data_IF_249847071645
#
_entry.id   IF_249847071645
#
_cell.length_a   1.000
_cell.length_b   1.000
_cell.length_c   1.000
_cell.angle_alpha   90.00
_cell.angle_beta   90.00
_cell.angle_gamma   90.00
#
_symmetry.space_group_name_H-M   'P 1'
#
loop_
_entity.id
_entity.type
_entity.pdbx_description
1 polymer ?
#
# COMPACT_ATOMS: atom_id res chain seq x y z
N UNK A 1 5.16 -22.24 -39.77
CA UNK A 1 3.87 -21.67 -39.02
C UNK A 1 4.54 -19.90 -39.30
N UNK A 2 3.40 -19.44 -39.16
CA UNK A 2 3.70 -17.93 -39.13
C UNK A 2 2.19 -17.15 -38.30
N UNK A 3 2.52 -15.78 -37.92
CA UNK A 3 1.74 -15.47 -37.40
C UNK A 3 0.61 -13.98 -37.93
N UNK A 4 -0.90 -13.78 -38.15
CA UNK A 4 -1.32 -12.51 -38.36
C UNK A 4 -2.25 -12.35 -37.94
N UNK A 5 -1.36 -11.30 -37.87
CA UNK A 5 -2.27 -10.09 -37.01
C UNK A 5 -3.07 -9.12 -38.44
N UNK A 6 -4.41 -9.57 -38.55
CA UNK A 6 -5.29 -8.62 -39.26
C UNK A 6 -5.76 -7.56 -38.47
N UNK A 7 -5.47 -6.49 -38.96
CA UNK A 7 -6.70 -5.19 -38.78
C UNK A 7 -8.39 -5.19 -39.02
N UNK A 8 -9.14 -5.35 -37.82
CA UNK A 8 -10.43 -5.06 -38.37
C UNK A 8 -11.68 -4.15 -38.20
N UNK A 9 -12.32 -3.77 -38.69
CA UNK A 9 -13.18 -3.07 -38.11
C UNK A 9 -14.21 -3.49 -37.11
N UNK A 10 -14.31 -2.82 -36.36
CA UNK A 10 -15.31 -2.84 -35.12
C UNK A 10 -16.62 -2.14 -35.29
N UNK A 11 -18.12 -2.78 -35.30
CA UNK A 11 -18.91 -1.74 -35.26
C UNK A 11 -19.74 -1.24 -34.46
N UNK A 12 -19.12 -1.25 -33.16
CA UNK A 12 -19.38 -0.46 -31.84
C UNK A 12 -18.15 0.34 -31.27
N UNK A 13 -18.37 1.37 -31.02
CA UNK A 13 -16.54 2.32 -30.40
C UNK A 13 -16.69 1.63 -28.88
N UNK A 14 -15.35 1.57 -28.28
CA UNK A 14 -15.28 1.42 -26.85
C UNK A 14 -15.92 2.46 -26.12
N UNK A 15 -17.04 2.29 -25.43
CA UNK A 15 -17.61 3.13 -24.18
C UNK A 15 -16.89 3.55 -22.79
N UNK A 16 -15.80 2.90 -22.47
CA UNK A 16 -14.86 2.86 -21.16
C UNK A 16 -13.70 3.78 -21.30
N UNK A 17 -13.81 5.18 -22.04
CA UNK A 17 -13.16 6.30 -21.64
C UNK A 17 -12.68 6.75 -20.34
N UNK A 18 -11.39 6.81 -19.93
CA UNK A 18 -11.21 7.24 -18.95
C UNK A 18 -12.11 8.58 -18.42
N UNK A 19 -12.33 8.59 -17.52
CA UNK A 19 -13.31 9.93 -16.98
C UNK A 19 -12.37 11.17 -17.00
N UNK A 20 -13.23 12.58 -17.23
CA UNK A 20 -12.50 13.67 -17.95
C UNK A 20 -12.32 14.38 -16.99
N UNK A 21 -12.53 14.28 -15.28
CA UNK A 21 -12.10 15.02 -14.14
C UNK A 21 -12.10 13.96 -13.09
N UNK A 22 -11.46 14.34 -12.10
CA UNK A 22 -11.10 14.23 -10.98
C UNK A 22 -11.76 15.05 -10.02
N UNK A 23 -13.17 14.54 -9.05
CA UNK A 23 -13.99 15.36 -8.40
C UNK A 23 -13.86 15.86 -6.53
N UNK A 24 -13.41 16.91 -5.79
CA UNK A 24 -13.85 16.60 -4.75
C UNK A 24 -15.07 16.74 -4.39
N UNK A 25 -15.56 16.14 -3.38
CA UNK A 25 -17.12 16.00 -2.48
C UNK A 25 -16.59 15.88 -0.99
N UNK A 26 -17.59 16.55 -0.52
CA UNK A 26 -17.79 16.39 0.90
C UNK A 26 -19.06 15.59 1.42
N UNK A 27 -18.85 14.69 1.92
CA UNK A 27 -19.41 13.78 2.51
C UNK A 27 -20.35 14.44 4.13
N UNK A 28 -21.22 14.74 4.38
CA UNK A 28 -21.52 14.56 5.52
C UNK A 28 -22.19 13.74 6.37
N UNK A 29 -21.46 13.51 7.41
CA UNK A 29 -21.95 11.77 8.25
C UNK A 29 -21.45 12.06 9.43
N UNK A 30 -22.04 11.31 10.66
CA UNK A 30 -22.45 11.46 11.72
C UNK A 30 -21.87 9.88 12.04
N UNK A 31 -21.42 9.62 13.28
CA UNK A 31 -21.20 7.98 13.95
C UNK A 31 -21.54 8.35 15.48
N UNK A 32 -22.57 7.73 16.29
CA UNK A 32 -22.57 8.21 17.42
C UNK A 32 -22.59 9.30 18.03
N UNK A 33 -23.22 10.21 17.38
CA UNK A 33 -23.27 11.59 17.27
C UNK A 33 -21.84 12.41 17.52
N UNK A 34 -21.04 11.39 16.92
CA UNK A 34 -19.59 12.53 16.41
C UNK A 34 -19.87 12.68 15.33
N UNK A 35 -19.12 13.70 14.73
CA UNK A 35 -19.39 14.63 13.36
C UNK A 35 -17.84 13.08 12.59
N UNK A 36 -17.82 12.95 11.70
CA UNK A 36 -17.22 12.33 11.09
C UNK A 36 -16.86 12.47 9.22
N UNK A 37 -17.43 13.39 9.56
CA UNK A 37 -18.09 14.27 7.73
C UNK A 37 -16.20 14.51 7.28
N UNK A 38 -16.06 14.21 6.18
CA UNK A 38 -14.83 14.30 5.60
C UNK A 38 -14.99 14.14 3.72
N UNK A 39 -13.80 15.27 3.71
CA UNK A 39 -13.79 14.74 1.85
C UNK A 39 -13.38 13.40 0.92
N UNK A 40 -13.82 13.48 0.35
CA UNK A 40 -13.28 12.05 -0.75
C UNK A 40 -13.47 12.45 -2.20
N UNK A 41 -12.91 12.18 -3.15
CA UNK A 41 -13.27 12.08 -4.28
C UNK A 41 -13.79 10.95 -5.52
N UNK A 42 -14.39 11.26 -6.37
CA UNK A 42 -14.65 10.68 -7.66
C UNK A 42 -14.31 11.07 -8.78
N UNK A 43 -14.24 10.34 -9.97
CA UNK A 43 -14.18 10.67 -11.36
C UNK A 43 -15.36 10.95 -11.42
N UNK A 44 -15.77 11.85 -12.81
CA UNK A 44 -16.36 12.19 -13.07
C UNK A 44 -17.44 11.05 -14.36
N UNK A 45 -18.85 11.35 -14.23
CA UNK A 45 -19.39 10.85 -15.44
C UNK A 45 -19.17 10.78 -16.31
N UNK A 46 -18.85 11.87 -17.10
CA UNK A 46 -18.55 12.57 -18.34
C UNK A 46 -17.06 11.92 -18.57
N UNK A 47 -17.17 10.93 -19.63
CA UNK A 47 -15.50 10.43 -20.44
C UNK A 47 -15.27 10.72 -21.36
N UNK A 48 -14.18 10.70 -21.73
CA UNK A 48 -13.29 10.58 -23.29
C UNK A 48 -13.95 9.24 -23.94
N UNK A 49 -14.67 10.42 -25.46
CA UNK A 49 -14.83 9.53 -26.42
C UNK A 49 -13.90 8.68 -27.38
N UNK A 50 -13.93 7.74 -27.50
CA UNK A 50 -13.08 6.38 -28.18
C UNK A 50 -13.73 6.49 -29.25
N UNK A 51 -13.33 7.21 -30.40
CA UNK A 51 -13.99 6.90 -31.84
C UNK A 51 -13.15 5.96 -32.17
N UNK A 52 -12.07 5.29 -32.21
CA UNK A 52 -10.84 4.49 -33.05
C UNK A 52 -12.11 2.91 -32.80
N UNK A 53 -11.99 2.30 -33.86
CA UNK A 53 -13.24 1.09 -34.05
C UNK A 53 -12.08 0.35 -34.50
N UNK A 54 -10.67 0.07 -33.86
CA UNK A 54 -9.49 -0.68 -34.37
C UNK A 54 -10.07 -1.87 -33.65
N UNK A 55 -9.96 -3.20 -34.45
CA UNK A 55 -9.89 -4.26 -33.84
C UNK A 55 -8.48 -5.05 -34.49
N UNK A 56 -7.97 -6.51 -33.42
CA UNK A 56 -6.46 -6.70 -34.19
C UNK A 56 -7.13 -8.35 -33.79
N UNK A 57 -7.47 -9.09 -35.60
CA UNK A 57 -7.58 -10.42 -35.31
C UNK A 57 -6.06 -11.08 -35.14
N UNK A 58 -5.60 -11.79 -33.81
CA UNK A 58 -4.15 -12.39 -34.04
C UNK A 58 -4.71 -13.66 -34.53
N UNK A 59 -3.98 -14.41 -35.08
CA UNK A 59 -4.09 -15.99 -35.67
C UNK A 59 -2.97 -16.62 -36.16
N UNK A 60 -3.07 -17.88 -35.97
CA UNK A 60 -1.48 -18.72 -36.45
C UNK A 60 -2.03 -19.30 -37.47
N UNK A 61 -0.96 -19.23 -38.33
CA UNK A 61 -1.31 -19.94 -39.56
C UNK A 61 -0.42 -21.35 -40.22
N UNK A 62 -0.72 -22.09 -40.59
CA UNK A 62 0.10 -23.67 -40.82
C UNK A 62 -0.42 -23.92 -42.87
N UNK A 63 0.97 -23.45 -43.52
CA UNK A 63 0.53 -23.56 -45.19
C UNK A 63 0.86 -25.08 -45.11
N UNK A 64 0.31 -25.78 -45.86
CA UNK A 64 0.24 -27.16 -46.01
C UNK A 64 0.20 -27.18 -47.91
N UNK A 65 0.48 -28.88 -48.10
CA UNK A 65 0.12 -28.71 -49.63
C UNK A 65 -0.30 -30.12 -49.61
N UNK A 66 -1.54 -30.20 -50.31
CA UNK A 66 -2.60 -31.17 -50.98
C UNK A 66 -2.75 -31.68 -52.12
N UNK A 67 -2.48 -32.71 -52.95
CA UNK A 67 -2.68 -33.16 -54.25
C UNK A 67 -2.03 -31.53 -54.86
N UNK A 68 -0.86 -31.42 -54.74
CA UNK A 68 0.12 -30.69 -55.07
C UNK A 68 -0.29 -28.87 -54.99
N UNK A 69 -1.68 -28.42 -54.31
CA UNK A 69 -2.02 -26.97 -54.15
C UNK A 69 -1.66 -26.84 -52.78
N UNK A 70 -1.33 -25.58 -53.17
CA UNK A 70 -1.38 -25.35 -51.36
C UNK A 70 -2.72 -24.78 -50.81
N UNK A 71 -2.77 -25.52 -49.26
CA UNK A 71 -3.94 -25.30 -48.71
C UNK A 71 -3.50 -24.64 -47.51
N UNK A 72 -4.24 -24.02 -46.47
CA UNK A 72 -3.76 -23.61 -44.95
C UNK A 72 -4.81 -23.23 -44.28
N UNK A 73 -4.28 -23.67 -42.61
CA UNK A 73 -4.87 -23.81 -41.71
C UNK A 73 -4.72 -22.52 -41.25
N UNK A 74 -6.07 -22.23 -40.30
CA UNK A 74 -6.14 -21.25 -39.41
C UNK A 74 -6.23 -21.04 -38.15
N UNK A 75 -5.93 -20.77 -37.65
CA UNK A 75 -5.90 -20.83 -35.75
C UNK A 75 -6.48 -19.43 -34.72
N UNK A 76 -7.57 -18.83 -34.86
CA UNK A 76 -7.46 -17.72 -33.92
C UNK A 76 -7.26 -17.78 -32.80
N UNK A 77 -6.64 -17.03 -32.60
CA UNK A 77 -5.87 -16.72 -30.70
C UNK A 77 -7.20 -16.21 -29.96
N UNK A 78 -6.58 -14.94 -30.52
CA UNK A 78 -7.81 -13.65 -30.06
C UNK A 78 -8.17 -12.43 -30.78
N UNK A 79 -9.55 -11.84 -30.44
CA UNK A 79 -9.07 -10.21 -31.22
C UNK A 79 -9.62 -9.68 -30.34
N UNK A 80 -8.42 -8.50 -30.27
CA UNK A 80 -8.44 -7.48 -29.24
C UNK A 80 -8.64 -5.81 -29.93
N UNK A 81 -9.25 -5.32 -28.99
CA UNK A 81 -9.49 -3.58 -29.54
C UNK A 81 -8.15 -3.08 -29.43
N UNK A 82 -8.23 -1.67 -29.96
CA UNK A 82 -7.47 -0.93 -29.85
C UNK A 82 -6.83 -0.21 -28.48
N UNK A 83 -8.15 0.24 -27.75
CA UNK A 83 -8.01 0.37 -26.21
C UNK A 83 -7.47 -0.64 -25.12
N UNK A 84 -8.03 -1.81 -25.02
CA UNK A 84 -7.54 -2.48 -24.37
C UNK A 84 -6.10 -3.02 -24.93
N UNK A 85 -5.79 -2.89 -25.83
CA UNK A 85 -3.70 -2.59 -25.82
C UNK A 85 -3.38 -1.11 -25.52
N UNK A 86 -3.74 -0.32 -25.79
CA UNK A 86 -4.02 1.26 -25.51
C UNK A 86 -3.54 1.42 -23.92
N UNK A 87 -4.47 0.65 -23.45
CA UNK A 87 -4.89 1.41 -22.04
C UNK A 87 -3.83 -0.13 -20.68
N UNK A 88 -3.10 -0.67 -21.43
CA UNK A 88 -2.74 -1.92 -20.91
C UNK A 88 -3.61 -2.83 -20.17
N UNK A 89 -4.63 -3.03 -20.43
CA UNK A 89 -5.54 -4.46 -20.45
C UNK A 89 -5.30 -5.56 -21.29
N UNK A 90 -4.21 -5.31 -22.31
CA UNK A 90 -3.98 -6.42 -23.03
C UNK A 90 -2.66 -7.32 -22.90
N UNK A 91 -2.58 -8.28 -22.25
CA UNK A 91 -1.72 -9.63 -22.53
C UNK A 91 -1.86 -10.99 -23.10
N UNK A 92 -0.94 -10.84 -23.81
CA UNK A 92 -0.78 -12.35 -24.81
C UNK A 92 -1.29 -13.49 -23.50
N UNK A 93 -0.24 -13.28 -22.70
CA UNK A 93 -0.95 -14.55 -21.83
C UNK A 93 -2.51 -14.65 -20.71
N UNK A 94 -2.88 -13.56 -20.40
CA UNK A 94 -4.45 -13.39 -19.72
C UNK A 94 -5.21 -13.73 -20.85
N UNK A 95 -5.11 -13.61 -22.56
CA UNK A 95 -6.26 -13.57 -23.49
C UNK A 95 -5.96 -14.67 -24.46
N UNK A 96 -4.70 -15.22 -23.91
CA UNK A 96 -4.74 -16.40 -25.26
C UNK A 96 -3.80 -17.79 -24.50
N UNK A 97 -3.64 -17.67 -23.58
CA UNK A 97 -2.40 -19.10 -23.57
C UNK A 97 -3.61 -20.18 -23.24
N UNK A 98 -4.36 -20.09 -23.05
CA UNK A 98 -5.42 -21.44 -23.21
C UNK A 98 -5.63 -21.81 -24.36
N UNK A 99 -5.40 -20.99 -25.52
CA UNK A 99 -5.57 -21.15 -27.01
C UNK A 99 -4.32 -21.86 -27.18
N UNK A 100 -3.52 -21.01 -26.93
CA UNK A 100 -1.69 -21.22 -27.32
C UNK A 100 -1.54 -22.69 -27.07
N UNK A 101 -1.85 -23.22 -25.96
CA UNK A 101 -1.38 -24.33 -25.54
C UNK A 101 -2.28 -25.40 -26.47
N UNK A 102 -3.75 -25.33 -26.33
CA UNK A 102 -4.75 -26.21 -27.73
C UNK A 102 -3.87 -26.50 -29.22
N UNK A 103 -3.28 -24.80 -29.47
CA UNK A 103 -2.98 -24.90 -30.89
C UNK A 103 -1.46 -25.80 -30.69
N UNK A 104 -0.56 -25.33 -29.91
CA UNK A 104 0.82 -26.43 -29.96
C UNK A 104 0.72 -28.01 -29.80
N UNK A 105 -0.49 -28.13 -29.12
CA UNK A 105 -0.67 -29.92 -28.94
C UNK A 105 -1.12 -30.12 -30.59
N UNK A 106 -2.28 -29.23 -31.13
CA UNK A 106 -2.89 -30.01 -32.65
C UNK A 106 -1.70 -29.69 -33.56
N UNK A 107 -0.77 -28.58 -33.55
CA UNK A 107 0.65 -28.53 -34.65
C UNK A 107 1.68 -29.29 -34.04
N UNK A 108 1.90 -30.04 -32.97
CA UNK A 108 2.64 -30.80 -32.39
C UNK A 108 4.15 -30.28 -32.78
N UNK A 109 3.86 -29.10 -31.78
CA UNK A 109 4.92 -28.17 -30.91
C UNK A 109 5.14 -27.54 -29.82
N UNK A 110 6.22 -26.80 -29.58
CA UNK A 110 6.03 -26.51 -28.00
C UNK A 110 4.97 -25.16 -28.07
N UNK A 111 4.59 -24.61 -26.73
CA UNK A 111 3.69 -23.75 -26.41
C UNK A 111 4.74 -22.57 -26.81
N UNK A 112 6.33 -22.15 -25.95
CA UNK A 112 6.85 -21.34 -25.65
C UNK A 112 7.10 -20.53 -27.09
N UNK A 113 7.32 -21.61 -28.53
CA UNK A 113 7.27 -20.94 -30.13
C UNK A 113 6.19 -20.62 -30.65
N UNK A 114 5.16 -20.71 -30.11
CA UNK A 114 3.70 -20.29 -30.46
C UNK A 114 3.91 -18.33 -30.02
N UNK A 115 3.94 -18.71 -28.30
CA UNK A 115 4.80 -17.37 -27.66
C UNK A 115 5.47 -16.19 -28.56
N UNK A 116 6.32 -16.78 -28.62
CA UNK A 116 7.90 -16.20 -29.61
C UNK A 116 7.51 -15.75 -30.80
N UNK A 117 6.58 -16.47 -31.43
CA UNK A 117 6.15 -16.29 -32.78
C UNK A 117 4.47 -14.60 -33.03
N UNK A 118 4.24 -14.75 -31.47
CA UNK A 118 3.04 -14.17 -31.65
C UNK A 118 3.67 -12.74 -31.10
N UNK A 119 4.98 -12.82 -30.10
CA UNK A 119 5.15 -11.74 -29.12
C UNK A 119 5.81 -11.04 -30.52
N UNK A 120 6.76 -11.41 -31.43
CA UNK A 120 7.94 -11.16 -32.34
C UNK A 120 6.99 -9.94 -32.96
N UNK A 121 5.80 -10.32 -33.71
CA UNK A 121 4.99 -9.64 -34.43
C UNK A 121 4.11 -8.67 -33.79
N UNK A 122 4.13 -8.82 -32.35
CA UNK A 122 2.57 -8.10 -32.20
C UNK A 122 3.14 -7.05 -30.80
N UNK A 123 4.45 -7.06 -30.36
CA UNK A 123 5.19 -6.13 -29.39
C UNK A 123 5.31 -4.64 -30.82
N UNK A 124 5.53 -4.27 -32.18
CA UNK A 124 5.80 -3.43 -32.89
C UNK A 124 4.27 -2.54 -32.68
N UNK A 125 3.95 -3.43 -32.92
CA UNK A 125 2.33 -3.06 -32.73
C UNK A 125 1.39 -2.72 -31.32
N UNK A 126 1.51 -3.27 -30.89
CA UNK A 126 1.47 -2.65 -29.50
C UNK A 126 2.07 -1.53 -28.63
N UNK A 127 3.35 -1.18 -29.21
CA UNK A 127 4.33 -0.03 -29.31
C UNK A 127 3.97 1.31 -29.88
N UNK A 128 3.65 0.99 -30.89
CA UNK A 128 2.89 1.61 -31.92
C UNK A 128 1.68 2.37 -31.90
N UNK A 129 0.79 1.54 -30.84
CA UNK A 129 -0.46 1.81 -30.12
C UNK A 129 -0.40 2.89 -28.73
N UNK A 130 0.50 2.39 -27.97
CA UNK A 130 0.61 2.58 -26.40
C UNK A 130 1.46 4.49 -27.19
N UNK A 131 2.10 4.21 -27.95
CA UNK A 131 3.03 5.50 -28.31
C UNK A 131 2.05 6.92 -29.07
N UNK A 132 1.14 6.15 -29.66
CA UNK A 132 -0.18 7.31 -30.29
C UNK A 132 -1.21 7.76 -29.36
N UNK A 133 -1.68 6.44 -27.87
CA UNK A 133 -2.80 7.01 -26.67
C UNK A 133 -2.13 7.85 -25.89
N UNK A 134 -0.60 7.37 -26.15
CA UNK A 134 0.25 8.65 -24.71
C UNK A 134 0.60 9.87 -25.21
N UNK A 135 -0.16 10.19 -26.39
CA UNK A 135 -0.51 12.00 -26.90
C UNK A 135 -1.62 12.56 -27.10
N UNK A 136 -2.72 11.96 -26.50
CA UNK A 136 -4.31 11.87 -26.62
C UNK A 136 -3.97 12.55 -25.28
N UNK A 137 -4.93 13.55 -24.93
CA UNK A 137 -5.84 14.43 -23.90
C UNK A 137 -6.57 13.61 -22.99
N UNK A 138 -7.26 12.06 -23.38
CA UNK A 138 -7.50 11.45 -22.81
C UNK A 138 -6.12 10.02 -21.67
N UNK A 139 -5.10 9.83 -22.13
CA UNK A 139 -3.87 9.75 -21.41
C UNK A 139 -3.35 10.52 -20.24
N UNK A 140 -3.10 11.90 -20.95
CA UNK A 140 -2.64 12.75 -20.08
C UNK A 140 -3.61 12.97 -19.00
N UNK A 141 -4.30 13.05 -19.06
CA UNK A 141 -5.66 13.55 -18.18
C UNK A 141 -5.39 12.60 -17.13
N UNK A 142 -5.63 10.70 -17.72
CA UNK A 142 -5.61 10.05 -16.57
C UNK A 142 -4.34 9.92 -15.73
N UNK A 143 -3.33 10.04 -16.15
CA UNK A 143 -2.36 10.55 -15.53
C UNK A 143 -2.08 11.04 -14.75
N UNK A 144 -2.48 12.47 -15.01
CA UNK A 144 -2.65 13.37 -13.94
C UNK A 144 -3.38 13.00 -13.07
N UNK A 145 -4.43 12.41 -13.04
CA UNK A 145 -5.72 12.15 -11.94
C UNK A 145 -4.67 11.11 -11.33
N UNK A 146 -3.93 9.95 -11.40
CA UNK A 146 -3.31 8.77 -10.45
C UNK A 146 -2.33 9.43 -9.84
N UNK A 147 -1.69 10.53 -10.65
CA UNK A 147 -0.62 11.59 -9.87
C UNK A 147 -0.77 12.03 -8.83
N UNK A 148 -2.51 12.75 -9.08
CA UNK A 148 -2.81 13.64 -7.83
C UNK A 148 -3.31 12.67 -7.01
N UNK A 149 -3.75 11.82 -7.18
CA UNK A 149 -3.93 10.39 -5.79
C UNK A 149 -3.29 9.84 -5.42
N UNK A 150 -1.98 9.74 -6.08
CA UNK A 150 -0.96 9.17 -5.76
C UNK A 150 -0.27 10.27 -4.67
N UNK A 151 0.10 11.40 -4.89
CA UNK A 151 0.13 12.63 -4.06
C UNK A 151 -0.48 12.64 -2.92
N UNK A 152 -1.98 12.81 -3.01
CA UNK A 152 -2.97 12.46 -2.26
C UNK A 152 -2.80 11.65 -1.01
N UNK A 153 -2.75 9.87 -1.73
CA UNK A 153 -2.28 9.41 -0.07
C UNK A 153 -0.89 9.21 0.02
N UNK A 154 -0.10 9.90 -0.24
CA UNK A 154 1.71 10.64 0.42
C UNK A 154 1.51 11.25 1.32
N UNK A 155 0.78 12.12 0.83
CA UNK A 155 0.08 13.27 2.05
C UNK A 155 -0.59 13.42 3.23
N UNK A 156 -1.51 11.92 2.91
CA UNK A 156 -1.96 11.25 4.33
C UNK A 156 -1.41 10.83 5.06
N UNK A 157 -0.51 9.89 4.73
CA UNK A 157 0.70 8.97 5.46
C UNK A 157 1.40 10.24 6.40
N UNK A 158 1.87 11.48 5.59
CA UNK A 158 3.00 11.96 5.86
C UNK A 158 2.43 13.01 7.06
N UNK A 159 1.05 13.35 7.03
CA UNK A 159 -0.23 13.50 7.75
C UNK A 159 -0.20 13.09 8.99
N UNK A 160 -0.43 11.99 9.19
CA UNK A 160 -0.93 11.32 10.16
C UNK A 160 0.69 10.66 10.94
N UNK A 161 1.53 10.49 10.34
CA UNK A 161 3.22 10.42 11.08
C UNK A 161 3.49 11.78 11.49
N UNK A 162 3.34 13.18 11.27
CA UNK A 162 3.41 14.67 11.54
C UNK A 162 2.74 14.74 12.99
N UNK A 163 1.47 14.08 12.48
CA UNK A 163 0.98 14.17 13.94
C UNK A 163 0.30 13.52 14.62
N UNK A 164 1.09 12.27 14.67
CA UNK A 164 0.87 11.14 14.79
C UNK A 164 -0.73 10.63 15.39
N UNK A 165 -1.61 10.18 14.29
CA UNK A 165 -2.68 10.34 14.21
C UNK A 165 -3.65 9.33 12.57
N UNK A 166 -4.77 9.10 12.68
CA UNK A 166 -5.27 8.64 11.53
C UNK A 166 -4.79 9.38 10.26
N UNK A 167 -4.55 8.67 9.47
CA UNK A 167 -4.39 8.99 7.96
C UNK A 167 -5.31 9.48 7.32
N UNK A 168 -6.79 8.77 7.49
CA UNK A 168 -8.22 9.88 7.36
C UNK A 168 -8.50 10.49 7.56
N UNK A 169 -8.10 11.24 9.01
CA UNK A 169 -7.97 12.52 9.53
C UNK A 169 -7.42 13.66 8.49
N UNK A 170 -6.92 13.12 7.53
CA UNK A 170 -6.23 14.23 6.71
C UNK A 170 -7.46 14.56 5.81
N UNK A 171 -8.42 13.24 5.54
CA UNK A 171 -10.01 14.01 4.59
C UNK A 171 -10.80 14.41 5.37
N UNK A 172 -10.85 14.71 6.77
CA UNK A 172 -11.42 15.59 7.19
C UNK A 172 -10.95 16.99 6.99
N UNK A 173 -9.86 17.20 6.73
CA UNK A 173 -8.81 18.88 6.51
C UNK A 173 -9.01 18.78 5.68
N UNK A 174 -8.19 18.45 4.72
CA UNK A 174 -8.19 18.35 3.29
C UNK A 174 -8.63 17.68 1.82
N UNK A 175 -8.99 18.31 0.70
CA UNK A 175 -9.27 17.44 -0.62
C UNK A 175 -8.32 16.48 -1.07
N UNK A 176 -8.97 15.74 -2.37
CA UNK A 176 -7.80 15.09 -3.12
C UNK A 176 -6.16 16.03 -3.86
N UNK A 177 -7.12 17.38 -3.76
CA UNK A 177 -5.48 18.32 -4.37
C UNK A 177 -4.82 18.44 -3.13
N UNK A 178 -5.54 18.68 -2.12
CA UNK A 178 -4.36 19.02 -1.16
C UNK A 178 -5.39 20.28 -0.32
N UNK A 179 -5.98 21.25 -1.06
CA UNK A 179 -6.53 22.14 -0.38
C UNK A 179 -7.22 21.87 0.73
N UNK A 180 -6.70 22.95 1.92
CA UNK A 180 -7.74 23.02 3.31
C UNK A 180 -9.01 23.93 2.94
N UNK A 181 -9.88 22.93 3.59
CA UNK A 181 -11.09 22.56 3.71
C UNK A 181 -11.99 23.15 4.83
N UNK A 182 -11.18 22.76 5.99
CA UNK A 182 -11.42 22.69 7.52
C UNK A 182 -10.25 23.25 8.26
N UNK A 183 -10.10 24.97 8.43
CA UNK A 183 -9.30 24.90 8.87
C UNK A 183 -9.65 24.65 10.70
N UNK A 184 -10.56 24.81 11.23
CA UNK A 184 -10.88 24.38 12.46
C UNK A 184 -10.33 22.70 12.78
N UNK A 185 -10.82 21.93 12.18
CA UNK A 185 -9.83 20.60 12.70
C UNK A 185 -8.57 20.42 12.37
N UNK A 186 -8.04 21.32 11.79
CA UNK A 186 -6.63 21.64 11.20
C UNK A 186 -6.48 22.00 12.49
N UNK A 187 -6.58 23.02 13.33
CA UNK A 187 -6.12 24.26 14.42
C UNK A 187 -6.16 22.99 15.66
N UNK A 188 -7.48 21.74 15.88
CA UNK A 188 -7.94 21.05 16.78
C UNK A 188 -6.56 19.91 16.47
N UNK A 189 -6.37 19.47 15.23
CA UNK A 189 -5.34 18.28 15.21
C UNK A 189 -3.96 18.78 15.96
N UNK A 190 -3.73 20.22 15.59
CA UNK A 190 -2.11 20.93 15.58
C UNK A 190 -2.33 21.48 17.31
N UNK A 191 -3.28 21.46 18.11
CA UNK A 191 -3.65 21.83 19.24
C UNK A 191 -3.01 20.34 20.25
N UNK A 192 -3.95 19.55 19.84
CA UNK A 192 -3.78 18.12 20.32
C UNK A 192 -2.46 17.41 20.36
N UNK A 193 -1.66 17.59 19.09
CA UNK A 193 -0.57 17.48 19.24
C UNK A 193 0.81 17.98 20.08
N UNK A 194 0.33 19.22 20.04
CA UNK A 194 1.19 20.11 20.90
C UNK A 194 0.81 19.76 21.88
N UNK A 195 -0.19 19.98 23.03
CA UNK A 195 -0.48 19.13 24.13
C UNK A 195 -0.13 17.83 24.34
N UNK A 196 -0.17 17.07 23.69
CA UNK A 196 0.61 15.69 23.83
C UNK A 196 2.59 15.58 23.87
N UNK A 197 2.84 16.41 22.86
CA UNK A 197 4.12 16.56 22.98
C UNK A 197 5.07 17.52 24.54
N UNK A 198 4.04 18.60 24.75
CA UNK A 198 4.25 19.17 26.16
C UNK A 198 4.22 18.26 27.66
N UNK A 199 2.99 17.10 27.10
CA UNK A 199 2.54 16.46 28.17
C UNK A 199 4.05 15.00 28.15
N UNK A 200 3.91 14.59 27.25
CA UNK A 200 5.09 13.34 26.79
C UNK A 200 6.76 14.36 27.42
N UNK A 201 6.84 15.09 27.67
CA UNK A 201 8.50 16.23 27.50
C UNK A 201 8.40 16.01 29.02
N UNK A 202 6.57 16.57 29.90
CA UNK A 202 7.06 17.14 31.43
C UNK A 202 6.89 15.29 31.74
N UNK A 203 6.07 14.24 31.45
CA UNK A 203 6.41 13.04 32.31
C UNK A 203 7.50 12.71 31.30
N UNK A 204 8.58 12.65 30.82
CA UNK A 204 10.01 12.31 30.60
C UNK A 204 10.58 12.94 31.70
N UNK A 205 10.45 14.31 32.07
CA UNK A 205 11.48 15.29 32.83
C UNK A 205 11.20 14.66 34.37
N UNK A 206 10.10 14.61 34.78
CA UNK A 206 9.66 13.92 35.79
C UNK A 206 9.84 12.33 35.94
N UNK A 207 10.29 11.56 35.26
CA UNK A 207 10.38 10.10 35.12
C UNK A 207 11.68 9.87 35.18
N UNK A 208 12.70 11.07 34.57
CA UNK A 208 13.83 11.23 34.56
C UNK A 208 14.61 11.84 36.20
N UNK A 209 13.64 12.87 36.77
CA UNK A 209 13.75 13.34 38.22
C UNK A 209 13.71 12.40 39.30
N UNK A 210 12.35 11.53 38.77
CA UNK A 210 11.93 10.44 39.89
C UNK A 210 13.23 9.20 39.79
N UNK A 211 13.92 9.19 39.03
CA UNK A 211 14.57 8.01 39.07
C UNK A 211 16.11 8.11 39.36
N UNK A 212 16.53 9.70 39.07
CA UNK A 212 17.64 10.66 39.81
C UNK A 212 17.58 11.13 40.83
N UNK A 213 16.39 11.15 41.57
CA UNK A 213 16.13 11.29 43.16
C UNK A 213 16.57 10.00 43.68
N UNK A 214 15.81 8.94 43.29
CA UNK A 214 15.45 7.18 43.46
C UNK A 214 17.08 6.68 43.30
N UNK A 215 17.74 7.29 42.33
CA UNK A 215 19.64 6.56 42.22
C UNK A 215 20.83 7.42 43.20
N UNK A 216 19.82 8.95 44.05
CA UNK A 216 20.10 9.41 44.62
C UNK A 216 20.32 9.07 46.40
N UNK A 217 19.20 8.25 46.78
CA UNK A 217 18.63 7.90 47.81
C UNK A 217 18.78 6.21 47.77
N UNK A 218 19.55 5.65 47.04
CA UNK A 218 19.93 4.59 46.92
C UNK A 218 22.23 4.53 46.88
N UNK A 219 22.13 5.87 46.63
CA UNK A 219 23.52 6.25 46.66
C UNK A 219 24.01 7.14 48.09
N UNK A 220 23.40 7.55 48.75
CA UNK A 220 23.17 7.96 49.96
C UNK A 220 22.55 6.74 51.03
N UNK A 221 23.35 6.06 51.75
CA UNK A 221 23.63 4.75 52.28
C UNK A 221 22.09 5.19 53.18
N UNK A 222 21.64 3.82 54.03
CA UNK A 222 20.88 3.51 54.80
C UNK A 222 21.64 1.89 55.19
N UNK A 223 22.16 1.61 55.99
CA UNK A 223 22.72 0.93 56.64
C UNK A 223 21.13 0.92 57.83
N UNK A 224 19.99 -0.31 57.28
CA UNK A 224 19.46 -0.84 58.35
C UNK A 224 19.56 -2.61 57.81
N UNK A 225 20.11 -3.33 58.63
CA UNK A 225 20.14 -4.45 58.89
C UNK A 225 18.78 -5.05 59.02
N UNK A 226 18.06 -5.96 57.82
CA UNK A 226 17.14 -7.32 57.51
C UNK A 226 17.38 -8.14 57.27
N UNK A 227 17.55 -8.94 58.23
CA UNK A 227 18.26 -10.40 58.11
C UNK A 227 17.02 -11.40 57.10
N UNK A 228 17.12 -11.44 56.21
CA UNK A 228 16.73 -12.43 55.61
C UNK A 228 17.72 -13.24 54.67
N UNK A 229 17.56 -14.50 54.94
CA UNK A 229 18.86 -15.40 54.70
C UNK A 229 18.32 -15.82 53.39
N UNK A 230 19.19 -14.99 52.39
CA UNK A 230 19.66 -15.12 50.81
C UNK A 230 20.78 -15.93 50.98
N UNK A 231 21.08 -16.77 50.02
CA UNK A 231 22.29 -17.82 50.02
C UNK A 231 23.08 -17.27 48.97
N UNK A 232 22.74 -15.91 48.50
CA UNK A 232 23.79 -15.11 47.72
C UNK A 232 24.81 -13.76 48.12
N UNK A 233 25.93 -14.34 47.58
CA UNK A 233 27.44 -13.76 47.85
C UNK A 233 27.17 -12.35 48.07
N UNK A 234 27.67 -11.30 48.66
CA UNK A 234 27.77 -9.30 48.22
C UNK A 234 27.96 -9.06 47.08
N UNK A 235 28.82 -9.97 46.50
CA UNK A 235 28.76 -9.43 44.84
C UNK A 235 27.64 -9.74 44.14
N UNK A 236 27.32 -11.00 44.20
CA UNK A 236 26.07 -11.73 43.67
C UNK A 236 24.61 -10.74 43.71
N UNK A 237 25.17 -9.90 44.97
CA UNK A 237 23.31 -9.43 45.54
C UNK A 237 23.41 -7.99 44.51
N UNK A 238 25.13 -7.36 44.33
CA UNK A 238 25.11 -6.10 43.50
C UNK A 238 24.57 -6.45 41.73
N UNK A 239 24.93 -7.43 41.34
CA UNK A 239 24.91 -8.11 40.38
C UNK A 239 23.13 -8.45 39.86
N UNK A 240 22.16 -8.88 41.27
CA UNK A 240 21.30 -9.07 40.71
C UNK A 240 20.61 -7.69 41.12
N UNK A 241 20.74 -6.65 41.85
CA UNK A 241 20.17 -5.82 42.01
C UNK A 241 20.35 -4.81 40.56
N UNK A 242 21.59 -5.16 39.96
CA UNK A 242 21.50 -4.25 38.48
C UNK A 242 20.47 -5.33 37.56
N UNK A 243 20.11 -6.37 37.82
CA UNK A 243 19.65 -7.38 36.59
C UNK A 243 18.01 -6.53 37.30
N UNK A 244 18.04 -6.43 38.39
CA UNK A 244 16.48 -6.06 38.75
C UNK A 244 16.10 -4.64 38.00
N UNK A 245 16.90 -3.58 38.38
CA UNK A 245 16.80 -2.66 37.81
C UNK A 245 16.77 -2.41 36.34
N UNK A 246 17.31 -3.51 35.35
CA UNK A 246 17.56 -3.47 33.99
C UNK A 246 16.24 -3.85 33.71
N UNK A 247 15.79 -5.01 34.40
CA UNK A 247 14.18 -5.78 34.21
C UNK A 247 12.94 -4.92 34.50
N UNK A 248 13.11 -4.34 35.61
CA UNK A 248 11.75 -3.33 36.06
C UNK A 248 12.15 -2.18 34.86
N UNK A 249 12.62 -1.85 34.57
CA UNK A 249 12.89 -0.44 33.84
C UNK A 249 12.40 -1.16 32.33
N UNK A 250 12.77 -2.30 32.02
CA UNK A 250 12.22 -2.97 30.68
C UNK A 250 10.43 -3.10 30.93
N UNK A 251 9.72 -4.00 31.84
CA UNK A 251 8.46 -4.36 32.35
C UNK A 251 7.65 -3.18 32.73
N UNK A 252 8.22 -2.29 32.96
CA UNK A 252 7.22 -1.37 33.76
C UNK A 252 5.89 -0.75 33.07
N UNK A 253 4.80 -0.77 33.48
CA UNK A 253 3.87 -0.69 32.70
C UNK A 253 3.60 0.97 32.23
N UNK A 254 4.41 1.81 32.98
CA UNK A 254 4.27 3.26 32.25
C UNK A 254 5.04 3.21 30.73
N UNK A 255 5.86 2.40 30.39
CA UNK A 255 7.07 1.96 29.31
C UNK A 255 6.48 0.88 28.42
N UNK A 256 5.22 0.15 28.88
CA UNK A 256 4.59 -0.13 28.10
C UNK A 256 2.75 -0.10 27.87
N UNK A 257 2.44 0.92 27.66
CA UNK A 257 1.22 1.72 27.17
C UNK A 257 0.30 0.58 26.59
N UNK A 258 0.72 0.19 26.02
CA UNK A 258 0.17 -0.83 24.71
C UNK A 258 -0.03 -2.26 24.92
N UNK A 259 0.71 -2.79 26.31
CA UNK A 259 0.85 -4.12 26.40
C UNK A 259 1.22 -4.44 27.89
N UNK A 260 0.58 -5.30 28.30
CA UNK A 260 -0.22 -5.60 29.58
C UNK A 260 0.98 -6.66 30.05
N UNK A 261 1.54 -5.90 30.84
CA UNK A 261 3.59 -6.49 31.92
C UNK A 261 2.96 -6.42 32.99
N UNK A 262 1.88 -6.84 33.80
CA UNK A 262 1.44 -6.99 34.82
C UNK A 262 1.91 -8.25 35.88
N UNK A 263 2.07 -8.89 35.00
CA UNK A 263 2.53 -10.73 35.21
C UNK A 263 3.99 -10.84 35.40
N UNK A 264 4.74 -9.64 34.42
CA UNK A 264 5.71 -10.09 34.74
C UNK A 264 6.55 -9.26 35.62
N UNK A 265 5.66 -7.96 36.07
CA UNK A 265 6.41 -7.39 36.75
C UNK A 265 6.35 -7.59 38.23
N UNK A 266 5.22 -8.44 38.96
CA UNK A 266 4.52 -9.34 39.91
C UNK A 266 5.28 -10.47 39.71
N UNK A 267 5.85 -10.99 39.24
CA UNK A 267 6.86 -12.37 39.15
C UNK A 267 8.53 -11.70 39.46
N UNK A 268 8.84 -10.45 38.97
CA UNK A 268 9.98 -9.80 39.10
C UNK A 268 10.11 -9.19 40.70
N UNK A 269 8.70 -8.60 41.18
CA UNK A 269 9.21 -8.16 42.64
C UNK A 269 9.30 -9.75 43.95
N UNK A 270 8.62 -11.05 43.37
CA UNK A 270 8.91 -12.57 43.92
C UNK A 270 10.29 -12.54 43.61
N UNK A 271 10.93 -12.01 42.77
CA UNK A 271 11.91 -12.78 42.93
C UNK A 271 13.22 -11.68 43.22
N UNK A 272 12.57 -10.31 43.35
CA UNK A 272 13.11 -9.38 44.16
C UNK A 272 13.36 -10.26 45.94
N UNK A 273 12.23 -10.52 46.33
CA UNK A 273 11.88 -10.77 47.69
C UNK A 273 13.13 -11.94 47.72
N UNK A 274 12.99 -13.26 46.70
CA UNK A 274 13.44 -14.78 46.84
C UNK A 274 15.06 -14.00 47.14
N UNK A 275 15.50 -13.32 45.98
CA UNK A 275 17.09 -12.37 45.74
C UNK A 275 17.69 -11.73 46.99
N UNK A 276 16.66 -11.31 47.64
CA UNK A 276 16.70 -10.88 49.11
C UNK A 276 17.49 -9.55 48.51
N UNK A 277 16.99 -8.56 47.76
CA UNK A 277 17.43 -7.14 46.97
C UNK A 277 16.63 -6.24 47.60
#
# INVERSE_FOLDING_TARGET
MYCVIQEIELKKPNKNGHSKRLESKFMQMSISGKDVSHYWYCYSEERFERPIKKGYKISIHKSYRENGKVKKKQYVLCTVNYYDIADKWFSLYDYCDRRINLIAEVLGTDSETIYNLVETKLEPLIKSIKDEFMQTEEYKTHEEHERITTIHTARKIEFAEKYGCDKDKYNEIYDVFGNLMNKEKLEEVEANYKARKEYEEKSSSYYKQYYSNYNNYYSSGSSYSDSISSNHSAEDKDTLKQFYRVLSKKFHPDANINTDTSKQMQLLNQLKNEWGI
#
